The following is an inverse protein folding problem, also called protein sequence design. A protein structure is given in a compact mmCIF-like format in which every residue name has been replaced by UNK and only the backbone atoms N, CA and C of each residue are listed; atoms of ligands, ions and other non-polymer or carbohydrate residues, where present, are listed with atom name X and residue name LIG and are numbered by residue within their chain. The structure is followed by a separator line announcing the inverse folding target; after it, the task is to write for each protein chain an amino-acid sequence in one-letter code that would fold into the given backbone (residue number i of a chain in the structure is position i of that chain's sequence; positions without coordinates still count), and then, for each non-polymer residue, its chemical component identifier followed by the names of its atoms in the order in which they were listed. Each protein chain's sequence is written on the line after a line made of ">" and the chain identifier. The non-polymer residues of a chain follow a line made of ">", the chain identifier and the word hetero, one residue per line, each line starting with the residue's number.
data_IF_013761830186
#
_entry.id   IF_013761830186
#
_cell.length_a   1.000
_cell.length_b   1.000
_cell.length_c   1.000
_cell.angle_alpha   90.00
_cell.angle_beta   90.00
_cell.angle_gamma   90.00
#
_symmetry.space_group_name_H-M   'P 1'
#
loop_
_entity.id
_entity.type
_entity.pdbx_description
1 polymer ?
#
# COMPACT_ATOMS: atom_id res chain seq x y z
N UNK A 1 1.32 -0.49 -5.47
CA UNK A 1 2.26 0.76 -4.85
C UNK A 1 3.02 0.78 -3.34
N UNK A 2 2.05 1.42 -2.48
CA UNK A 2 2.25 1.24 -1.19
C UNK A 2 2.93 0.06 -0.40
N UNK A 3 2.30 -1.45 -1.01
CA UNK A 3 2.61 -2.54 -0.49
C UNK A 3 4.33 -2.67 -0.79
N UNK A 4 4.51 -2.56 -1.93
CA UNK A 4 5.61 -2.58 -2.73
C UNK A 4 6.82 -1.75 -2.04
N UNK A 5 6.40 -0.48 -1.79
CA UNK A 5 6.96 0.53 -1.39
C UNK A 5 7.68 0.41 0.17
N UNK A 6 6.66 -0.26 1.10
CA UNK A 6 6.91 -0.11 2.26
C UNK A 6 7.94 -1.91 2.71
N UNK A 7 7.87 -2.75 1.57
CA UNK A 7 8.23 -3.75 2.04
C UNK A 7 9.99 -3.38 1.03
N UNK A 8 9.93 -2.56 0.76
CA UNK A 8 11.75 -2.23 0.55
C UNK A 8 12.43 -1.51 1.37
N UNK A 9 11.24 -0.73 2.20
CA UNK A 9 11.89 -0.28 3.26
C UNK A 9 12.16 -0.96 4.42
N UNK A 10 11.12 -1.58 4.65
CA UNK A 10 11.24 -2.63 5.99
C UNK A 10 11.66 -3.98 6.42
N UNK A 11 12.12 -4.60 4.87
CA UNK A 11 12.12 -6.25 4.83
C UNK A 11 11.29 -7.08 5.44
N UNK A 12 11.72 -7.60 6.06
CA UNK A 12 10.93 -8.39 6.99
C UNK A 12 10.42 -8.26 8.19
N UNK A 13 10.79 -6.77 8.90
CA UNK A 13 10.49 -6.33 9.53
C UNK A 13 8.85 -6.08 10.16
N UNK A 14 8.14 -6.06 8.63
CA UNK A 14 6.75 -5.58 8.59
C UNK A 14 5.93 -6.92 7.82
N UNK A 15 5.04 -7.13 7.64
CA UNK A 15 4.29 -8.12 7.40
C UNK A 15 3.50 -7.46 6.27
N UNK A 16 3.26 -7.68 5.10
CA UNK A 16 3.07 -6.10 4.13
C UNK A 16 1.60 -7.05 3.33
N UNK A 17 0.40 -6.63 3.48
CA UNK A 17 -0.59 -7.37 2.35
C UNK A 17 -0.83 -6.00 1.97
N UNK A 18 -1.80 -6.69 0.23
CA UNK A 18 -2.65 -5.66 -0.12
C UNK A 18 -3.63 -6.35 -0.88
N UNK A 19 -5.01 -5.44 -0.41
CA UNK A 19 -5.98 -6.34 -0.86
C UNK A 19 -7.53 -4.86 -1.31
N UNK A 20 -7.83 -5.42 -2.36
CA UNK A 20 -8.88 -4.91 -2.81
C UNK A 20 -10.34 -5.21 -2.90
N UNK A 21 -11.68 -4.22 -2.71
CA UNK A 21 -13.02 -4.71 -2.55
C UNK A 21 -13.07 -5.62 -3.67
N UNK A 22 -13.18 -4.78 -5.01
CA UNK A 22 -13.56 -5.40 -6.18
C UNK A 22 -11.67 -5.25 -7.04
N UNK A 23 -10.92 -5.99 -6.99
CA UNK A 23 -9.68 -6.67 -7.35
C UNK A 23 -9.80 -6.68 -9.04
N UNK A 24 -9.06 -6.03 -9.27
CA UNK A 24 -8.82 -5.97 -11.01
C UNK A 24 -8.12 -8.00 -11.97
N UNK A 25 -8.59 -7.77 -13.08
CA UNK A 25 -7.85 -9.18 -13.22
C UNK A 25 -6.26 -8.96 -12.76
N UNK A 26 -5.73 -7.88 -13.48
CA UNK A 26 -4.11 -7.39 -13.70
C UNK A 26 -4.24 -6.17 -13.08
N UNK A 27 -2.53 -6.25 -12.81
CA UNK A 27 -2.09 -4.85 -12.07
C UNK A 27 -2.15 -3.60 -13.61
N UNK A 28 -2.62 -2.34 -13.35
CA UNK A 28 -2.40 -1.34 -14.20
C UNK A 28 -1.38 -1.17 -14.87
N UNK A 29 -0.76 -1.85 -16.09
CA UNK A 29 0.66 -1.42 -16.83
C UNK A 29 0.96 -0.04 -16.50
N UNK A 30 0.72 1.26 -16.54
CA UNK A 30 1.00 2.65 -16.16
C UNK A 30 1.46 2.30 -14.57
N UNK A 31 0.84 1.96 -14.17
CA UNK A 31 1.69 1.77 -12.33
C UNK A 31 2.91 0.73 -12.59
N UNK A 32 3.00 -0.74 -13.31
CA UNK A 32 4.36 -0.87 -13.21
C UNK A 32 4.98 -0.06 -14.21
N UNK A 33 4.59 0.41 -14.85
CA UNK A 33 5.95 1.56 -15.65
C UNK A 33 6.22 2.39 -14.50
N UNK A 34 5.35 2.99 -14.29
CA UNK A 34 6.04 4.16 -12.76
C UNK A 34 6.93 3.44 -11.46
N UNK A 35 6.34 2.21 -11.51
CA UNK A 35 7.54 1.71 -10.22
C UNK A 35 8.46 0.73 -10.68
N UNK A 36 9.06 0.70 -11.96
CA UNK A 36 9.84 -0.25 -12.45
C UNK A 36 10.84 1.47 -13.17
N UNK A 37 10.36 2.33 -13.24
CA UNK A 37 11.23 3.54 -13.00
C UNK A 37 12.06 3.41 -11.43
N UNK A 38 11.89 2.88 -10.26
CA UNK A 38 12.48 2.80 -9.39
C UNK A 38 13.33 1.31 -9.56
N UNK A 39 13.16 0.95 -10.10
CA UNK A 39 13.77 -0.32 -10.21
C UNK A 39 12.97 -1.17 -9.26
N UNK A 40 11.43 -0.99 -8.58
CA UNK A 40 10.63 -2.33 -8.27
C UNK A 40 9.62 -2.69 -9.36
N UNK A 41 10.15 -3.93 -9.71
CA UNK A 41 9.59 -4.55 -10.29
C UNK A 41 7.98 -5.40 -9.29
N UNK A 42 6.74 -4.97 -9.47
CA UNK A 42 5.29 -5.25 -9.14
C UNK A 42 4.73 -6.58 -9.88
N UNK A 43 5.43 -7.02 -11.19
CA UNK A 43 4.58 -8.16 -11.75
C UNK A 43 3.99 -9.11 -11.31
N UNK A 44 5.19 -10.06 -10.16
CA UNK A 44 4.85 -11.32 -10.01
C UNK A 44 3.43 -10.75 -8.79
N UNK A 45 2.93 -9.56 -8.24
CA UNK A 45 2.14 -9.42 -7.42
C UNK A 45 0.65 -10.13 -8.35
N UNK A 46 -0.16 -10.47 -7.20
CA UNK A 46 -1.55 -10.68 -8.02
C UNK A 46 -2.83 -9.79 -7.18
N UNK A 47 -3.74 -9.31 -7.50
CA UNK A 47 -4.81 -8.47 -7.19
C UNK A 47 -5.19 -9.67 -6.12
N UNK A 48 -5.67 -9.23 -5.15
CA UNK A 48 -6.09 -10.10 -3.80
C UNK A 48 -7.38 -9.55 -3.43
N UNK A 49 -8.23 -10.10 -3.05
CA UNK A 49 -9.40 -10.01 -2.59
C UNK A 49 -9.51 -9.24 -0.98
N UNK A 50 -9.98 -7.95 -0.61
CA UNK A 50 -10.18 -8.31 0.91
C UNK A 50 -10.73 -8.91 1.53
N UNK A 51 -10.10 -9.45 2.90
CA UNK A 51 -11.08 -10.52 3.17
C UNK A 51 -11.32 -10.41 4.86
N UNK A 52 -12.42 -10.27 5.42
CA UNK A 52 -12.13 -9.41 6.83
C UNK A 52 -11.34 -10.00 7.93
N UNK A 53 -10.66 -11.33 7.57
CA UNK A 53 -9.28 -11.93 8.65
C UNK A 53 -8.39 -11.16 8.49
N UNK A 54 -8.25 -10.70 7.06
CA UNK A 54 -7.00 -9.87 6.71
C UNK A 54 -6.62 -8.33 7.36
N UNK A 55 -8.04 -8.11 8.04
CA UNK A 55 -7.99 -6.61 8.54
C UNK A 55 -7.85 -7.19 10.14
N UNK A 56 -8.96 -8.04 10.86
CA UNK A 56 -8.85 -8.25 12.13
C UNK A 56 -7.48 -8.93 12.60
N UNK A 57 -6.32 -9.31 11.76
CA UNK A 57 -5.27 -9.75 12.00
C UNK A 57 -4.08 -8.75 11.84
N UNK A 58 -4.48 -7.72 11.11
CA UNK A 58 -3.84 -6.44 10.92
C UNK A 58 -3.04 -5.42 11.99
N UNK A 59 -2.27 -4.50 12.83
CA UNK A 59 -1.76 -4.13 13.60
C UNK A 59 -2.43 -2.59 13.17
N UNK A 60 -2.34 -2.26 11.68
CA UNK A 60 -2.74 -1.01 10.92
C UNK A 60 -3.42 -1.27 9.46
N UNK A 61 -4.38 -0.64 9.48
CA UNK A 61 -4.96 -0.70 7.87
C UNK A 61 -5.01 0.55 6.97
N UNK A 62 -4.65 0.51 6.18
CA UNK A 62 -4.44 1.97 5.62
C UNK A 62 -5.48 1.99 4.58
N UNK A 63 -6.48 2.52 4.43
CA UNK A 63 -7.90 2.69 3.40
C UNK A 63 -7.36 4.15 2.12
N UNK A 64 -7.36 3.76 0.79
CA UNK A 64 -6.77 4.51 0.18
C UNK A 64 -8.22 4.54 -1.16
N UNK A 65 -9.06 5.04 -0.98
CA UNK A 65 -10.17 5.04 -1.76
C UNK A 65 -11.47 4.02 -1.80
N UNK A 66 -11.51 3.03 -0.76
CA UNK A 66 -12.76 2.01 -0.79
C UNK A 66 -13.39 2.59 0.63
N UNK A 67 -13.40 3.39 0.88
CA UNK A 67 -14.62 4.09 2.29
C UNK A 67 -14.77 2.86 3.40
N UNK A 68 -15.78 2.99 3.70
CA UNK A 68 -16.49 2.05 4.63
C UNK A 68 -16.58 0.90 4.65
N UNK A 69 -16.13 0.41 3.08
CA UNK A 69 -16.34 -1.13 2.93
C UNK A 69 -15.54 -1.67 3.87
N UNK A 70 -14.71 -1.86 4.31
CA UNK A 70 -14.16 -1.81 5.63
C UNK A 70 -14.45 -2.53 7.04
N UNK A 71 -14.52 -3.97 7.08
CA UNK A 71 -15.28 -4.06 8.39
C UNK A 71 -14.25 -3.07 9.53
N UNK A 72 -14.73 -2.80 10.34
CA UNK A 72 -14.30 -2.39 12.10
C UNK A 72 -13.96 -4.07 13.43
N UNK A 73 -12.79 -3.57 13.33
CA UNK A 73 -12.19 -4.43 14.37
C UNK A 73 -11.36 -3.76 15.45
N UNK A 74 -12.11 -3.88 16.61
CA UNK A 74 -11.19 -3.27 17.67
C UNK A 74 -10.01 -3.49 18.09
N UNK A 75 -9.13 -2.15 18.22
CA UNK A 75 -7.68 -2.64 18.33
C UNK A 75 -6.89 -2.43 16.99
N UNK A 76 -7.51 -2.45 15.41
CA UNK A 76 -7.18 -2.05 14.03
C UNK A 76 -6.82 -1.16 14.43
N UNK A 77 -5.55 -0.30 14.02
CA UNK A 77 -5.52 1.17 13.65
C UNK A 77 -5.81 1.53 12.24
N UNK A 78 -6.64 1.84 11.92
CA UNK A 78 -7.71 2.47 10.49
C UNK A 78 -6.99 4.00 9.96
N UNK A 79 -6.27 3.94 8.89
CA UNK A 79 -5.85 5.10 8.28
C UNK A 79 -6.21 5.46 6.90
N UNK A 80 -7.21 6.80 6.80
CA UNK A 80 -7.52 7.10 5.32
C UNK A 80 -6.31 8.05 4.64
N UNK A 81 -5.73 7.34 3.74
CA UNK A 81 -4.95 7.98 2.92
C UNK A 81 -5.87 8.52 1.21
N UNK A 82 -6.77 9.71 1.66
CA UNK A 82 -6.63 10.48 0.61
C UNK A 82 -5.88 10.50 -1.06
N UNK A 83 -5.84 10.12 -1.77
CA UNK A 83 -4.97 10.27 -3.08
C UNK A 83 -5.85 9.44 -4.36
N UNK A 84 -5.49 10.26 -5.61
CA UNK A 84 -6.45 10.10 -6.62
C UNK A 84 -5.82 9.16 -6.98
N UNK A 85 -7.00 8.06 -7.81
CA UNK A 85 -7.05 6.37 -8.30
C UNK A 85 -6.34 7.02 -9.62
N UNK A 86 -5.65 6.17 -9.94
CA UNK A 86 -4.53 5.83 -10.82
C UNK A 86 -5.37 5.42 -12.29
N UNK A 87 -5.91 4.57 -12.03
CA UNK A 87 -6.64 4.26 -13.04
C UNK A 87 -7.58 4.93 -14.05
N UNK A 88 -6.92 4.87 -15.64
CA UNK A 88 -7.13 5.87 -16.81
C UNK A 88 -6.05 6.92 -16.83
N UNK A 89 -5.18 7.29 -15.96
CA UNK A 89 -4.13 7.99 -15.66
C UNK A 89 -3.10 8.34 -16.32
N UNK A 90 -2.60 9.40 -16.82
CA UNK A 90 -1.33 9.33 -17.60
C UNK A 90 -0.22 8.93 -16.85
N UNK A 91 0.87 8.34 -17.33
CA UNK A 91 1.99 7.85 -16.69
C UNK A 91 2.36 9.54 -15.80
N UNK A 92 2.50 10.75 -15.85
CA UNK A 92 2.68 11.80 -15.41
C UNK A 92 2.23 12.06 -13.62
N UNK A 93 0.82 11.25 -14.19
CA UNK A 93 -0.09 12.08 -13.20
C UNK A 93 0.05 10.05 -11.88
N UNK A 94 0.21 9.41 -12.24
CA UNK A 94 0.40 8.17 -11.79
C UNK A 94 1.82 8.26 -11.26
N UNK A 95 3.03 8.86 -11.44
CA UNK A 95 4.11 9.23 -10.78
C UNK A 95 4.02 9.92 -9.72
N UNK A 96 2.92 11.34 -9.90
CA UNK A 96 2.62 12.16 -8.38
C UNK A 96 2.03 11.65 -7.70
N UNK A 97 0.88 10.04 -7.88
CA UNK A 97 0.68 9.65 -6.39
C UNK A 97 1.37 8.57 -6.67
N UNK A 98 2.42 7.74 -7.17
CA UNK A 98 3.34 7.09 -6.73
C UNK A 98 4.42 7.99 -6.00
N UNK A 99 4.61 8.88 -5.96
CA UNK A 99 5.63 10.18 -4.96
C UNK A 99 5.10 10.12 -4.06
N UNK A 100 3.89 10.98 -3.79
CA UNK A 100 2.96 11.31 -2.64
C UNK A 100 2.68 9.22 -1.81
N UNK A 101 2.56 8.83 -2.00
CA UNK A 101 2.49 7.04 -1.61
C UNK A 101 3.76 7.09 -1.12
N UNK A 102 4.67 7.14 -1.27
CA UNK A 102 6.54 6.97 -1.16
C UNK A 102 6.72 7.70 0.14
N UNK A 103 6.36 9.25 0.07
CA UNK A 103 6.36 10.34 0.99
C UNK A 103 5.36 9.49 2.50
N UNK A 104 4.11 9.33 1.81
CA UNK A 104 3.41 9.07 3.42
C UNK A 104 3.97 7.16 3.55
N UNK A 105 4.11 6.28 2.93
CA UNK A 105 4.83 4.99 3.33
C UNK A 105 6.04 5.55 4.26
N UNK A 106 7.41 6.35 3.98
CA UNK A 106 8.26 6.67 4.56
C UNK A 106 8.30 6.63 6.07
N UNK A 107 7.24 7.77 6.20
CA UNK A 107 6.34 8.32 7.29
C UNK A 107 5.81 6.94 8.49
N UNK A 108 4.93 6.44 7.45
CA UNK A 108 4.86 5.30 8.27
C UNK A 108 5.76 4.18 9.04
N UNK A 109 6.72 4.41 7.99
CA UNK A 109 7.99 2.77 7.91
C UNK A 109 8.49 3.33 9.36
N UNK A 110 8.94 4.73 9.44
CA UNK A 110 9.34 5.61 11.07
C UNK A 110 8.55 5.45 11.96
N UNK A 111 7.51 5.87 11.44
CA UNK A 111 6.67 5.42 13.01
C UNK A 111 6.51 3.50 13.51
N UNK A 112 6.60 3.02 12.49
CA UNK A 112 6.31 1.58 13.05
C UNK A 112 7.61 0.95 13.31
N UNK A 113 8.51 1.17 12.59
CA UNK A 113 10.31 0.87 13.03
C UNK A 113 11.05 2.06 13.35
N UNK A 114 10.52 1.92 15.61
CA UNK A 114 11.20 2.78 15.80
C UNK A 114 12.52 1.79 16.00
N UNK A 115 13.71 3.28 16.36
CA UNK A 115 15.28 2.86 16.34
C UNK A 115 14.83 1.61 16.97
N UNK A 116 16.29 0.92 16.26
CA UNK A 116 16.71 -0.21 17.52
C UNK A 116 17.52 0.64 18.03
N UNK A 117 17.20 1.40 19.33
CA UNK A 117 18.51 1.84 20.03
C UNK A 117 18.78 1.12 20.99
N UNK A 118 20.06 0.70 19.92
CA UNK A 118 21.65 0.22 20.83
C UNK A 118 21.26 0.05 22.32
N UNK A 119 21.38 -1.37 22.90
CA UNK A 119 21.65 -1.70 23.87
C UNK A 119 23.00 -1.97 24.00
#
# INVERSE_FOLDING_TARGET
>A
MAAALLGRMAGEAIEIRSAGTEPADRINPVVIAAMAELGIDITAATPSVLTAHSVETSDVVITMGCGDACPYFPGVSYRDWKLPDPAGQPLAAVRAIRDDIAERVASLAAELLPNATTT
#
